data_IF_141069240762
#
_entry.id   IF_141069240762
#
_cell.length_a   1.000
_cell.length_b   1.000
_cell.length_c   1.000
_cell.angle_alpha   90.00
_cell.angle_beta   90.00
_cell.angle_gamma   90.00
#
_symmetry.space_group_name_H-M   'P 1'
#
loop_
_entity.id
_entity.type
_entity.pdbx_description
1 polymer ?
#
# COMPACT_ATOMS: atom_id res chain seq x y z
N UNK A 1 -3.85 -19.96 0.40
CA UNK A 1 -2.35 -20.00 0.92
C UNK A 1 -1.64 -20.98 1.29
N UNK A 2 -2.35 -21.55 2.24
CA UNK A 2 -1.07 -22.58 2.67
C UNK A 2 -1.29 -23.66 2.14
N UNK A 3 -2.22 -24.00 1.04
CA UNK A 3 -2.89 -24.96 0.83
C UNK A 3 -2.57 -25.09 -0.74
N UNK A 4 -2.43 -23.60 -1.02
CA UNK A 4 -1.69 -23.31 -2.67
C UNK A 4 -0.05 -23.25 -2.55
N UNK A 5 0.46 -24.17 -1.40
CA UNK A 5 2.16 -24.10 -1.11
C UNK A 5 2.68 -22.68 -0.94
N UNK A 6 1.87 -21.77 0.02
CA UNK A 6 2.71 -21.05 0.43
C UNK A 6 3.14 -21.13 2.07
N UNK A 7 4.27 -20.35 1.97
CA UNK A 7 5.14 -20.42 3.54
C UNK A 7 4.83 -19.32 3.94
N UNK A 8 3.31 -18.78 5.27
CA UNK A 8 3.57 -17.42 6.14
C UNK A 8 4.85 -17.28 6.96
N UNK A 9 4.96 -16.39 6.92
CA UNK A 9 6.22 -15.91 7.99
C UNK A 9 6.08 -15.52 9.34
N UNK A 10 7.22 -15.78 10.56
CA UNK A 10 7.01 -16.12 11.25
C UNK A 10 6.90 -14.49 11.98
N UNK A 11 7.51 -13.72 11.74
CA UNK A 11 7.52 -12.89 11.96
C UNK A 11 6.71 -11.64 11.59
N UNK A 12 6.46 -11.79 10.40
CA UNK A 12 4.82 -11.29 9.83
C UNK A 12 3.74 -12.05 9.43
N UNK A 13 2.45 -12.46 9.85
CA UNK A 13 1.88 -13.42 9.99
C UNK A 13 1.02 -12.79 8.91
N UNK A 14 1.01 -11.82 8.86
CA UNK A 14 0.15 -11.53 7.21
C UNK A 14 0.97 -11.72 6.04
N UNK A 15 2.18 -12.10 5.57
CA UNK A 15 2.55 -12.15 5.05
C UNK A 15 3.20 -13.47 4.74
N UNK A 16 2.72 -14.34 3.06
CA UNK A 16 2.80 -15.03 2.81
C UNK A 16 4.00 -15.42 1.77
N UNK A 17 5.22 -16.51 1.64
CA UNK A 17 6.07 -16.36 0.32
C UNK A 17 5.41 -17.17 -0.25
N UNK A 18 5.64 -17.55 -1.29
CA UNK A 18 6.13 -19.01 -2.16
C UNK A 18 6.90 -18.93 -3.35
N UNK A 19 8.03 -19.60 -3.69
CA UNK A 19 8.64 -19.59 -4.40
C UNK A 19 8.78 -20.93 -5.30
N UNK A 20 8.97 -20.80 -6.84
CA UNK A 20 8.88 -21.42 -7.59
C UNK A 20 10.35 -21.52 -8.68
N UNK A 21 11.32 -22.04 -8.31
CA UNK A 21 12.19 -22.05 -9.13
C UNK A 21 13.26 -20.60 -8.80
N UNK A 22 13.12 -19.28 -9.72
CA UNK A 22 13.50 -18.11 -9.46
C UNK A 22 12.54 -17.32 -9.54
N UNK A 23 11.14 -17.60 -9.71
CA UNK A 23 10.34 -16.59 -9.04
C UNK A 23 10.11 -16.70 -7.65
N UNK A 24 9.22 -15.41 -7.37
CA UNK A 24 8.86 -15.30 -5.88
C UNK A 24 7.52 -14.82 -6.41
N UNK A 25 6.44 -15.45 -5.37
CA UNK A 25 5.08 -14.80 -4.96
C UNK A 25 4.82 -14.05 -3.82
N UNK A 26 4.40 -13.08 -3.04
CA UNK A 26 4.24 -12.45 -1.66
C UNK A 26 3.23 -12.14 -1.57
N UNK A 27 2.17 -12.93 -0.77
CA UNK A 27 0.86 -11.56 -0.58
C UNK A 27 1.13 -11.47 0.62
N UNK A 28 0.33 -10.27 0.92
CA UNK A 28 0.61 -9.31 2.07
C UNK A 28 -1.00 -9.39 2.59
N UNK A 29 -1.78 -9.03 3.51
CA UNK A 29 -2.99 -9.69 4.19
C UNK A 29 -3.10 -8.46 5.19
N UNK A 30 -3.98 -7.56 4.76
CA UNK A 30 -4.68 -6.38 5.58
C UNK A 30 -6.24 -6.54 5.70
N UNK A 31 -6.66 -6.66 6.81
CA UNK A 31 -7.66 -7.10 6.70
C UNK A 31 -8.23 -7.55 5.36
N UNK A 32 -9.00 -6.80 4.58
CA UNK A 32 -10.50 -6.91 3.52
C UNK A 32 -9.62 -7.27 2.25
N UNK A 33 -7.76 -6.17 2.19
CA UNK A 33 -7.59 -5.88 1.09
C UNK A 33 -5.94 -7.08 1.04
N UNK A 34 -5.64 -7.57 0.13
CA UNK A 34 -4.71 -8.74 -0.49
C UNK A 34 -3.93 -7.55 -1.36
N UNK A 35 -2.23 -7.70 -1.04
CA UNK A 35 -1.17 -7.10 -1.60
C UNK A 35 -0.80 -7.93 -2.60
N UNK A 36 -0.73 -8.37 -3.81
CA UNK A 36 0.21 -9.24 -4.20
C UNK A 36 1.41 -9.11 -5.21
N UNK A 37 2.53 -9.53 -4.87
CA UNK A 37 3.91 -8.71 -5.43
C UNK A 37 4.38 -10.16 -6.20
N UNK A 38 4.75 -10.07 -7.25
CA UNK A 38 5.42 -11.46 -7.72
C UNK A 38 5.90 -10.64 -9.58
N UNK A 39 5.90 -11.76 -10.60
CA UNK A 39 6.13 -11.43 -11.90
C UNK A 39 4.73 -11.39 -12.75
N UNK A 40 4.54 -10.63 -13.44
CA UNK A 40 3.18 -10.50 -14.23
C UNK A 40 2.32 -11.95 -14.02
N UNK A 41 3.02 -13.31 -14.86
CA UNK A 41 2.48 -14.53 -14.94
C UNK A 41 2.12 -15.00 -13.45
N UNK A 42 2.88 -14.83 -12.33
CA UNK A 42 2.30 -15.38 -10.93
C UNK A 42 1.38 -14.94 -10.21
N UNK A 43 1.75 -13.22 -10.69
CA UNK A 43 0.53 -12.85 -10.15
C UNK A 43 -1.04 -12.70 -10.85
N UNK A 44 -0.91 -12.88 -11.98
CA UNK A 44 -2.19 -13.61 -12.61
C UNK A 44 -2.83 -14.78 -12.40
N UNK A 45 -2.05 -15.59 -12.12
CA UNK A 45 -2.39 -17.13 -11.64
C UNK A 45 -2.95 -16.85 -10.24
N UNK A 46 -2.03 -16.23 -9.80
CA UNK A 46 -2.64 -16.41 -8.11
C UNK A 46 -3.60 -15.19 -8.10
N UNK A 47 -4.16 -14.01 -8.62
CA UNK A 47 -5.21 -13.84 -8.51
C UNK A 47 -6.45 -14.57 -8.90
N UNK A 48 -6.72 -15.33 -10.16
CA UNK A 48 -7.25 -16.41 -10.87
C UNK A 48 -7.73 -17.22 -9.56
N UNK A 49 -6.72 -18.09 -9.22
CA UNK A 49 -6.81 -18.52 -7.43
C UNK A 49 -7.31 -18.21 -6.65
N UNK A 50 -7.62 -17.15 -6.19
CA UNK A 50 -8.13 -16.03 -5.05
C UNK A 50 -9.48 -16.11 -5.43
N UNK A 51 -9.80 -15.92 -6.54
CA UNK A 51 -11.12 -15.37 -6.96
C UNK A 51 -12.27 -16.52 -7.11
N UNK A 52 -11.57 -17.49 -7.34
CA UNK A 52 -12.56 -18.76 -7.48
C UNK A 52 -12.72 -19.13 -5.88
N UNK A 53 -11.91 -18.99 -5.08
CA UNK A 53 -11.39 -19.04 -3.24
C UNK A 53 -13.08 -18.38 -2.96
N UNK A 54 -12.74 -16.48 -3.21
CA UNK A 54 -13.10 -15.50 -2.34
C UNK A 54 -14.15 -14.85 -3.01
N UNK A 55 -15.27 -14.09 -3.36
CA UNK A 55 -15.81 -12.84 -3.01
C UNK A 55 -14.83 -11.73 -3.49
N UNK A 56 -14.05 -11.58 -4.12
CA UNK A 56 -13.33 -10.62 -4.08
C UNK A 56 -12.94 -9.90 -5.72
N UNK A 57 -12.76 -8.48 -5.58
CA UNK A 57 -12.81 -7.38 -6.56
C UNK A 57 -11.11 -7.38 -6.79
N UNK A 58 -10.81 -6.98 -8.28
CA UNK A 58 -9.25 -6.81 -8.91
C UNK A 58 -9.76 -5.00 -8.67
N UNK A 59 -8.50 -4.16 -7.95
CA UNK A 59 -8.79 -3.43 -7.83
C UNK A 59 -6.91 -3.31 -8.49
N UNK A 60 -6.45 -3.72 -9.65
CA UNK A 60 -5.27 -3.46 -10.40
C UNK A 60 -4.20 -3.20 -10.12
N UNK A 61 -3.57 -2.10 -10.52
CA UNK A 61 -2.12 -1.88 -9.90
C UNK A 61 -2.22 -1.28 -8.31
N UNK A 62 -1.08 -1.33 -7.38
CA UNK A 62 -1.40 -0.89 -6.20
C UNK A 62 -1.64 0.66 -6.66
N UNK A 63 -2.61 1.79 -5.83
CA UNK A 63 -1.79 3.12 -5.84
C UNK A 63 -2.46 3.55 -4.29
N UNK A 64 -3.03 2.98 -3.41
CA UNK A 64 -3.52 2.92 -2.03
C UNK A 64 -2.89 1.78 -1.17
N UNK A 65 -2.60 1.80 -0.28
CA UNK A 65 -2.17 0.37 0.73
C UNK A 65 -1.91 1.13 2.33
N UNK A 66 -3.17 0.71 2.88
CA UNK A 66 -2.29 1.34 4.60
C UNK A 66 -2.44 2.88 4.71
N UNK A 67 -3.42 3.54 3.61
CA UNK A 67 -3.48 5.18 4.04
C UNK A 67 -2.69 5.77 2.82
N UNK A 68 -1.64 4.99 2.72
CA UNK A 68 -0.47 5.73 1.88
C UNK A 68 -0.40 5.43 0.47
N UNK A 69 -0.63 6.35 0.05
CA UNK A 69 -0.64 6.71 -1.91
C UNK A 69 0.77 6.30 -2.90
N UNK A 70 0.43 5.52 -2.87
CA UNK A 70 1.96 4.87 -4.03
C UNK A 70 1.74 5.13 -5.62
N UNK A 71 2.55 6.04 -6.07
CA UNK A 71 2.24 6.14 -7.33
C UNK A 71 3.74 5.74 -8.03
N UNK A 72 3.42 4.92 -9.36
CA UNK A 72 4.72 4.38 -9.88
C UNK A 72 4.81 4.41 -11.65
N UNK A 73 6.31 4.91 -11.92
CA UNK A 73 6.25 5.44 -12.95
C UNK A 73 7.61 3.97 -13.57
N UNK A 74 6.33 3.09 -14.59
CA UNK A 74 7.32 1.83 -14.86
C UNK A 74 9.40 2.16 -15.66
N UNK A 75 8.77 3.62 -16.44
CA UNK A 75 9.40 3.87 -17.40
C UNK A 75 10.60 4.52 -16.42
N UNK A 76 10.60 5.10 -15.68
CA UNK A 76 11.67 5.96 -14.90
C UNK A 76 12.59 5.13 -14.02
N UNK A 77 11.09 3.93 -13.35
CA UNK A 77 11.84 3.19 -12.55
C UNK A 77 11.63 4.19 -10.89
N UNK A 78 10.88 4.68 -10.89
CA UNK A 78 10.20 5.72 -9.66
C UNK A 78 9.20 5.18 -9.04
N UNK A 79 9.12 4.95 -7.97
CA UNK A 79 8.06 4.67 -7.01
C UNK A 79 7.74 6.19 -5.97
N UNK A 80 7.07 6.61 -6.26
CA UNK A 80 6.37 7.99 -4.85
C UNK A 80 5.34 7.45 -4.25
N UNK A 81 5.72 7.54 -2.95
CA UNK A 81 5.13 7.28 -1.93
C UNK A 81 4.59 8.53 -0.79
N UNK A 82 3.31 8.73 -0.98
CA UNK A 82 3.34 9.81 -0.24
C UNK A 82 1.86 9.76 0.71
N UNK A 83 1.39 10.22 1.67
CA UNK A 83 -0.18 10.64 2.61
C UNK A 83 -0.37 12.22 2.36
N UNK A 84 -0.52 12.57 1.01
CA UNK A 84 -1.29 14.27 0.94
C UNK A 84 -2.42 14.11 1.33
N UNK A 85 -2.87 13.57 0.62
CA UNK A 85 -4.86 13.38 1.29
C UNK A 85 -5.13 12.86 2.97
N UNK A 86 -4.11 12.32 3.90
CA UNK A 86 -4.32 12.40 4.78
C UNK A 86 -3.46 14.18 5.15
N UNK A 87 -2.77 14.58 5.33
CA UNK A 87 -2.40 15.70 5.46
C UNK A 87 -3.24 16.79 5.26
N UNK A 88 -4.02 16.66 3.88
CA UNK A 88 -5.01 17.41 3.50
C UNK A 88 -6.11 17.60 4.45
N UNK A 89 -6.44 16.27 4.95
CA UNK A 89 -7.78 16.10 6.07
C UNK A 89 -7.42 16.22 7.33
N UNK A 90 -6.16 16.17 7.84
CA UNK A 90 -5.64 16.87 9.17
C UNK A 90 -5.76 18.34 8.82
N UNK A 91 -5.14 19.28 8.27
CA UNK A 91 -5.60 20.60 8.02
C UNK A 91 -7.07 21.23 7.76
N UNK A 92 -7.41 20.06 7.14
CA UNK A 92 -9.30 20.69 7.41
C UNK A 92 -10.07 20.09 8.54
N UNK A 93 -9.54 19.25 9.46
CA UNK A 93 -9.89 18.38 10.80
C UNK A 93 -9.73 20.01 11.83
N UNK A 94 -8.51 20.85 11.69
CA UNK A 94 -8.04 21.74 12.59
C UNK A 94 -8.37 23.48 12.00
N UNK A 95 -8.97 23.87 10.47
CA UNK A 95 -9.60 24.67 10.52
C UNK A 95 -8.30 25.13 9.64
N UNK A 96 -7.03 24.78 9.52
CA UNK A 96 -6.07 25.00 8.62
C UNK A 96 -5.67 25.14 7.34
N UNK A 97 -6.51 24.37 6.60
CA UNK A 97 -6.29 24.48 5.32
C UNK A 97 -6.11 25.96 4.53
N UNK A 98 -6.77 26.95 4.67
CA UNK A 98 -6.00 28.24 4.42
C UNK A 98 -5.22 29.02 5.19
N UNK A 99 -4.40 28.32 6.55
CA UNK A 99 -3.41 29.28 7.15
C UNK A 99 -2.29 29.53 6.71
N UNK A 100 -2.19 30.83 7.19
CA UNK A 100 -0.69 31.63 6.35
C UNK A 100 0.59 30.40 6.70
N UNK A 101 1.28 30.97 5.70
CA UNK A 101 2.64 29.63 5.83
C UNK A 101 3.59 30.76 6.89
N UNK A 102 4.04 30.33 7.70
CA UNK A 102 5.22 30.96 8.52
C UNK A 102 5.78 30.19 8.68
N UNK A 103 7.67 31.25 8.94
CA UNK A 103 8.94 30.41 8.13
C UNK A 103 9.85 29.91 9.44
N UNK A 104 8.86 30.08 10.36
CA UNK A 104 9.05 29.03 11.56
C UNK A 104 7.85 29.04 12.43
N UNK A 105 7.93 27.26 13.35
CA UNK A 105 6.67 27.21 13.96
C UNK A 105 7.17 28.47 15.26
N UNK A 106 8.17 28.45 15.68
CA UNK A 106 8.35 29.57 17.04
C UNK A 106 8.10 30.99 17.08
N UNK A 107 7.91 31.37 15.46
CA UNK A 107 7.15 32.92 15.12
C UNK A 107 6.17 33.26 15.96
N UNK A 108 5.48 32.52 16.59
CA UNK A 108 3.81 32.93 16.87
C UNK A 108 3.93 33.07 18.50
N UNK A 109 4.87 32.62 19.06
CA UNK A 109 4.72 33.86 20.78
C UNK A 109 5.08 34.67 20.97
N UNK A 110 4.71 36.06 19.82
CA UNK A 110 4.64 37.72 20.51
C UNK A 110 3.48 38.40 19.35
N UNK A 111 2.32 38.47 19.93
CA UNK A 111 1.57 39.76 20.14
C UNK A 111 0.44 39.40 20.68
N UNK A 112 0.04 40.88 21.71
CA UNK A 112 -0.97 40.73 22.64
C UNK A 112 -2.23 41.29 22.10
#
# INVERSE_FOLDING_TARGET
MMAEGFVRRIKDHCVFIQTRGKEICIISVYVDDLLVIGSKAFVSEMKDILKRRFQMTDLGGVSYLLGWHIERSRSERIIFVHQEKYATKVLDRFGLAQCRPVRSPEKNLAKA
#
